data_IF_929443445477
#
_entry.id   IF_929443445477
#
_cell.length_a   1.000
_cell.length_b   1.000
_cell.length_c   1.000
_cell.angle_alpha   90.00
_cell.angle_beta   90.00
_cell.angle_gamma   90.00
#
_symmetry.space_group_name_H-M   'P 1'
#
loop_
_entity.id
_entity.type
_entity.pdbx_description
1 polymer ?
#
# COMPACT_ATOMS: atom_id res chain seq x y z
N UNK A 1 40.82 18.23 -28.91
CA UNK A 1 39.09 18.09 -29.22
C UNK A 1 38.56 17.99 -27.55
N UNK A 2 37.41 18.86 -28.39
CA UNK A 2 36.50 18.19 -26.68
C UNK A 2 35.58 17.18 -26.96
N UNK A 3 35.69 16.41 -26.09
CA UNK A 3 34.77 14.87 -26.34
C UNK A 3 33.75 15.68 -26.00
N UNK A 4 32.10 14.85 -27.16
CA UNK A 4 31.06 15.02 -27.31
C UNK A 4 30.69 14.13 -25.90
N UNK A 5 30.06 14.44 -24.79
CA UNK A 5 28.88 14.13 -23.58
C UNK A 5 28.37 13.16 -24.70
N UNK A 6 28.00 11.95 -24.16
CA UNK A 6 26.96 10.95 -24.93
C UNK A 6 25.61 11.33 -24.54
N UNK A 7 24.56 11.35 -24.64
CA UNK A 7 23.47 11.50 -24.10
C UNK A 7 23.22 10.41 -22.69
N UNK A 8 24.11 9.55 -22.34
CA UNK A 8 24.00 8.51 -21.45
C UNK A 8 24.84 8.97 -20.25
N UNK A 9 25.45 10.14 -20.42
CA UNK A 9 26.32 10.82 -19.01
C UNK A 9 24.70 11.67 -18.77
N UNK A 10 24.03 12.30 -19.51
CA UNK A 10 22.60 12.73 -18.99
C UNK A 10 22.13 11.97 -18.07
N UNK A 11 21.60 10.85 -18.17
CA UNK A 11 21.28 10.44 -17.45
C UNK A 11 21.61 9.81 -16.56
N UNK A 12 22.83 9.34 -16.23
CA UNK A 12 23.70 9.47 -14.55
C UNK A 12 23.84 10.07 -13.85
N UNK A 13 23.00 11.36 -14.04
CA UNK A 13 23.01 12.42 -13.00
C UNK A 13 22.13 11.65 -11.93
N UNK A 14 23.18 11.29 -10.79
CA UNK A 14 22.83 10.58 -9.78
C UNK A 14 21.45 11.27 -9.50
N UNK A 15 20.97 10.27 -9.08
CA UNK A 15 19.29 10.31 -8.38
C UNK A 15 19.74 10.25 -6.40
N UNK A 16 20.38 10.98 -6.07
CA UNK A 16 21.17 11.28 -4.27
C UNK A 16 21.24 12.70 -4.49
N UNK A 17 20.29 14.10 -4.31
CA UNK A 17 20.50 15.15 -3.86
C UNK A 17 19.92 15.85 -3.63
N UNK A 18 18.74 15.43 -2.39
CA UNK A 18 17.51 16.00 -2.68
C UNK A 18 17.66 17.51 -1.84
N UNK A 19 18.96 18.35 -1.77
CA UNK A 19 19.41 19.39 -1.54
C UNK A 19 18.29 20.70 -2.87
N UNK A 20 19.34 20.43 -4.04
CA UNK A 20 19.10 21.69 -4.80
C UNK A 20 17.64 22.04 -5.81
N UNK A 21 16.77 20.80 -5.64
CA UNK A 21 15.17 20.70 -5.75
C UNK A 21 14.27 21.15 -4.16
N UNK A 22 14.47 20.91 -3.27
CA UNK A 22 14.10 21.72 -1.79
C UNK A 22 14.26 23.29 -1.91
N UNK A 23 15.56 23.94 -2.43
CA UNK A 23 15.87 24.78 -2.44
C UNK A 23 14.91 26.02 -3.46
N UNK A 24 15.13 25.71 -4.67
CA UNK A 24 14.23 26.70 -5.39
C UNK A 24 13.09 26.31 -5.14
N UNK A 25 11.82 25.39 -4.71
CA UNK A 25 10.61 25.21 -3.77
C UNK A 25 10.51 26.03 -3.00
N UNK A 26 11.68 26.34 -1.74
CA UNK A 26 11.24 27.22 -0.66
C UNK A 26 11.86 28.86 -1.27
N UNK A 27 11.99 29.39 -2.35
CA UNK A 27 11.97 30.77 -3.09
C UNK A 27 10.55 31.08 -3.67
N UNK A 28 9.96 30.19 -4.22
CA UNK A 28 8.26 30.34 -4.92
C UNK A 28 7.44 30.42 -3.58
N UNK A 29 7.68 30.37 -2.49
CA UNK A 29 6.87 30.28 -1.34
C UNK A 29 5.29 29.90 -1.79
N UNK A 30 5.52 28.82 -2.79
CA UNK A 30 3.81 28.33 -2.55
C UNK A 30 3.83 27.02 -1.11
N UNK A 31 3.00 27.16 -0.53
CA UNK A 31 2.91 26.07 0.86
C UNK A 31 2.44 24.83 -0.04
N UNK A 32 3.13 23.70 -0.02
CA UNK A 32 3.04 22.13 -0.15
C UNK A 32 1.58 22.65 0.67
N UNK A 33 0.45 22.15 0.10
CA UNK A 33 -0.33 21.45 0.87
C UNK A 33 -0.36 20.63 1.22
N UNK A 34 -0.30 20.46 3.18
CA UNK A 34 -0.08 18.91 3.40
C UNK A 34 -1.20 18.47 3.51
N UNK A 35 -0.82 17.19 2.93
CA UNK A 35 -1.82 15.96 2.73
C UNK A 35 -2.59 15.09 4.01
N UNK A 36 -2.83 16.16 5.02
CA UNK A 36 -4.02 16.33 6.51
C UNK A 36 -5.17 16.61 5.76
N UNK A 37 -5.98 15.68 5.12
CA UNK A 37 -7.54 15.76 5.09
C UNK A 37 -8.12 15.95 6.26
N UNK A 38 -8.62 17.20 7.23
CA UNK A 38 -9.16 17.63 8.25
C UNK A 38 -10.28 17.54 7.98
N UNK A 39 -10.80 17.91 7.02
CA UNK A 39 -12.37 18.25 6.41
C UNK A 39 -13.08 16.69 5.70
N UNK A 40 -12.35 15.84 5.10
CA UNK A 40 -12.57 15.25 5.07
C UNK A 40 -13.34 13.85 5.71
N UNK A 41 -14.42 13.06 5.22
CA UNK A 41 -15.70 12.51 6.37
C UNK A 41 -14.59 11.13 6.48
N UNK A 42 -15.11 10.91 7.89
CA UNK A 42 -14.05 9.39 8.70
C UNK A 42 -14.16 8.51 8.00
N UNK A 43 -14.71 8.43 7.07
CA UNK A 43 -15.00 7.07 6.61
C UNK A 43 -15.48 6.92 5.11
N UNK A 44 -15.41 5.94 4.18
CA UNK A 44 -15.44 6.13 2.83
C UNK A 44 -16.89 5.35 2.60
N UNK A 45 -18.00 6.39 1.38
CA UNK A 45 -18.69 5.53 1.39
C UNK A 45 -18.89 4.29 0.47
N UNK A 46 -19.56 3.46 0.25
CA UNK A 46 -19.28 1.90 -0.56
C UNK A 46 -21.26 1.39 -0.59
N UNK A 47 -21.21 1.07 -1.67
CA UNK A 47 -22.69 0.51 -2.40
C UNK A 47 -22.57 -0.56 -1.10
N UNK A 48 -24.09 -0.43 -1.07
CA UNK A 48 -24.65 -1.83 0.31
C UNK A 48 -24.60 -2.92 -0.59
N UNK A 49 -24.51 -4.65 0.50
CA UNK A 49 -24.65 -5.88 -0.18
C UNK A 49 -25.68 -5.74 -0.59
N UNK A 50 -26.17 -6.73 -1.31
CA UNK A 50 -27.56 -7.28 -1.42
C UNK A 50 -28.15 -7.44 -0.65
N UNK A 51 -29.33 -7.42 -0.91
CA UNK A 51 -30.54 -8.01 0.14
C UNK A 51 -30.02 -9.86 0.82
N UNK A 52 -29.80 -10.05 2.32
CA UNK A 52 -29.84 -11.14 3.04
C UNK A 52 -28.10 -11.48 2.59
N UNK A 53 -26.85 -10.32 2.01
CA UNK A 53 -26.07 -10.79 1.74
C UNK A 53 -24.92 -10.50 2.78
N UNK A 54 -24.33 -11.33 3.54
CA UNK A 54 -22.93 -11.26 4.60
C UNK A 54 -21.58 -10.47 3.94
N UNK A 55 -21.43 -9.54 4.78
CA UNK A 55 -20.00 -9.03 4.19
C UNK A 55 -19.21 -10.27 4.63
N UNK A 56 -18.19 -10.77 3.21
CA UNK A 56 -17.09 -11.83 3.42
C UNK A 56 -15.74 -11.37 3.63
N UNK A 57 -15.17 -11.27 4.68
CA UNK A 57 -13.86 -11.04 4.82
C UNK A 57 -12.40 -11.52 3.49
N UNK A 58 -12.97 -12.58 3.75
CA UNK A 58 -12.36 -13.83 2.81
C UNK A 58 -12.32 -14.03 1.65
N UNK A 59 -13.52 -13.43 0.90
CA UNK A 59 -13.32 -13.21 -0.50
C UNK A 59 -12.59 -12.54 -1.72
N UNK A 60 -11.88 -11.85 -0.85
CA UNK A 60 -10.61 -11.21 -1.25
C UNK A 60 -9.81 -12.26 -1.15
N UNK A 61 -9.07 -12.75 0.06
CA UNK A 61 -7.97 -13.82 0.27
C UNK A 61 -8.30 -14.89 -1.07
N UNK A 62 -9.50 -15.44 -1.04
CA UNK A 62 -9.93 -16.88 -1.33
C UNK A 62 -9.08 -16.47 -3.15
N UNK A 63 -9.62 -15.64 -3.70
CA UNK A 63 -9.00 -15.13 -4.78
C UNK A 63 -7.51 -15.10 -5.53
N UNK A 64 -6.77 -14.97 -3.91
CA UNK A 64 -5.58 -15.07 -4.30
C UNK A 64 -5.14 -16.30 -4.05
N UNK A 65 -5.78 -16.99 -2.73
CA UNK A 65 -5.16 -18.22 -2.12
C UNK A 65 -5.70 -19.69 -3.74
N UNK A 66 -5.00 -21.17 -3.30
CA UNK A 66 -5.88 -21.87 -4.32
C UNK A 66 -7.02 -22.51 -3.73
N UNK A 67 -6.97 -22.21 -2.59
CA UNK A 67 -8.67 -22.74 -2.08
C UNK A 67 -8.78 -22.29 -0.56
N UNK A 68 -10.16 -21.86 -0.53
CA UNK A 68 -10.54 -21.54 0.88
C UNK A 68 -10.45 -21.47 1.56
N UNK A 69 -10.01 -22.92 2.07
CA UNK A 69 -9.06 -23.90 3.20
C UNK A 69 -7.74 -22.80 3.18
N UNK A 70 -7.15 -23.16 2.30
CA UNK A 70 -5.57 -21.91 2.19
C UNK A 70 -5.73 -20.95 2.52
N UNK A 71 -6.73 -19.77 2.04
CA UNK A 71 -6.72 -18.81 2.96
C UNK A 71 -7.33 -18.51 4.10
N UNK A 72 -7.51 -19.45 4.62
CA UNK A 72 -7.98 -19.78 6.01
C UNK A 72 -6.61 -19.96 6.93
N UNK A 73 -5.82 -20.48 6.60
CA UNK A 73 -4.38 -21.28 7.10
C UNK A 73 -3.54 -20.22 6.98
N UNK A 74 -3.36 -19.46 5.79
CA UNK A 74 -2.66 -18.29 5.67
C UNK A 74 -2.79 -17.24 6.41
N UNK A 75 -4.27 -16.71 6.53
CA UNK A 75 -4.57 -15.96 7.72
C UNK A 75 -4.43 -16.38 9.40
N UNK A 76 -4.73 -17.82 9.92
CA UNK A 76 -4.33 -17.92 10.81
C UNK A 76 -3.10 -17.92 11.49
N UNK A 77 -2.20 -18.31 10.11
CA UNK A 77 -0.50 -18.04 10.61
C UNK A 77 0.70 -16.34 10.64
N UNK A 78 -0.86 -15.49 10.01
CA UNK A 78 -0.58 -14.69 10.28
C UNK A 78 -1.22 -13.85 11.70
N UNK A 79 -1.74 -14.35 12.33
CA UNK A 79 -2.50 -13.99 13.62
C UNK A 79 -1.89 -15.01 14.21
N UNK A 80 -0.65 -16.01 14.25
CA UNK A 80 -0.65 -16.52 15.18
C UNK A 80 0.38 -16.05 15.96
N UNK A 81 0.77 -16.02 16.92
CA UNK A 81 2.67 -15.69 17.44
C UNK A 81 3.28 -17.25 17.95
N UNK A 82 4.43 -17.25 17.52
CA UNK A 82 5.52 -18.22 17.95
C UNK A 82 5.50 -18.98 19.50
N UNK A 83 4.78 -18.50 19.89
CA UNK A 83 4.57 -19.10 21.24
C UNK A 83 3.48 -19.55 21.93
N UNK A 84 2.36 -19.28 20.79
CA UNK A 84 0.78 -18.80 21.36
C UNK A 84 0.04 -20.60 20.68
N UNK A 85 0.58 -21.40 21.09
CA UNK A 85 -0.40 -22.98 21.11
C UNK A 85 -0.13 -22.83 19.53
N UNK A 86 -0.47 -24.63 18.98
CA UNK A 86 -0.74 -24.70 17.53
C UNK A 86 -1.70 -23.75 16.64
N UNK A 87 -1.50 -23.85 15.60
CA UNK A 87 -2.33 -23.00 14.63
C UNK A 87 -3.72 -23.67 14.82
N UNK A 88 -5.05 -22.55 15.18
CA UNK A 88 -6.18 -23.57 14.72
C UNK A 88 -7.00 -22.69 13.52
N UNK A 89 -6.83 -22.89 12.25
CA UNK A 89 -7.48 -22.10 11.44
C UNK A 89 -8.97 -21.70 11.56
N UNK A 90 -9.87 -20.33 11.29
CA UNK A 90 -11.18 -20.21 11.33
C UNK A 90 -11.95 -21.38 11.00
N UNK A 91 -13.00 -22.01 11.82
CA UNK A 91 -14.06 -22.58 10.80
C UNK A 91 -15.48 -21.91 10.47
N UNK A 92 -15.93 -21.61 9.23
CA UNK A 92 -16.87 -20.94 8.81
C UNK A 92 -17.64 -22.05 8.28
N UNK A 93 -18.50 -22.40 8.98
CA UNK A 93 -19.61 -23.17 8.50
C UNK A 93 -20.96 -22.63 8.16
#
# INVERSE_FOLDING_TARGET
MPNKQTQGDEQRAFTHGSGGANADMAVEAAPIHEDRHVEVPHHREVEPLKEGEKHDHMAAREKSSGDRQEALLDEAIEETFPGSDPISPKHIT
#
